data_IF_946150792876
#
_entry.id   IF_946150792876
#
_cell.length_a   1.000
_cell.length_b   1.000
_cell.length_c   1.000
_cell.angle_alpha   90.00
_cell.angle_beta   90.00
_cell.angle_gamma   90.00
#
_symmetry.space_group_name_H-M   'P 1'
#
loop_
_entity.id
_entity.type
_entity.pdbx_description
1 polymer ?
#
# COMPACT_ATOMS: atom_id res chain seq x y z
N UNK A 1 -8.95 -3.37 16.78
CA UNK A 1 -9.07 -2.43 16.07
C UNK A 1 -8.36 -0.96 15.91
N UNK A 2 -7.25 -1.24 15.74
CA UNK A 2 -6.68 0.37 15.89
C UNK A 2 -7.09 1.69 15.10
N UNK A 3 -7.38 2.20 15.54
CA UNK A 3 -7.86 3.55 14.88
C UNK A 3 -6.81 4.39 14.20
N UNK A 4 -6.67 4.09 12.84
CA UNK A 4 -5.69 4.88 11.76
C UNK A 4 -6.28 5.85 11.68
N UNK A 5 -7.37 6.22 11.26
CA UNK A 5 -7.99 7.39 11.04
C UNK A 5 -7.43 8.73 12.36
N UNK A 6 -7.20 8.64 13.47
CA UNK A 6 -6.99 9.48 14.22
C UNK A 6 -5.49 9.76 14.50
N UNK A 7 -4.40 8.99 13.49
CA UNK A 7 -3.23 8.59 13.98
C UNK A 7 -2.25 8.53 12.77
N UNK A 8 -3.11 8.40 11.48
CA UNK A 8 -2.31 8.86 10.36
C UNK A 8 -1.73 10.34 9.89
N UNK A 9 -0.63 10.12 9.99
CA UNK A 9 -0.04 11.47 9.18
C UNK A 9 -0.72 11.83 7.70
N UNK A 10 -0.60 10.95 6.99
CA UNK A 10 -1.08 11.00 5.76
C UNK A 10 -1.70 9.45 5.09
N UNK A 11 -2.61 9.31 3.95
CA UNK A 11 -2.92 8.33 3.08
C UNK A 11 -2.87 8.97 1.82
N UNK A 12 -2.06 8.16 0.87
CA UNK A 12 -1.39 8.59 -0.18
C UNK A 12 -1.92 6.69 -1.43
N UNK A 13 -2.21 7.64 -2.56
CA UNK A 13 -2.20 6.30 -3.78
C UNK A 13 -0.79 6.39 -4.07
N UNK A 14 -0.33 5.41 -4.39
CA UNK A 14 1.13 4.95 -4.65
C UNK A 14 1.33 4.35 -6.09
N UNK A 15 0.07 3.51 -6.40
CA UNK A 15 0.12 2.46 -7.40
C UNK A 15 -0.91 2.48 -7.43
N UNK A 16 -1.45 2.36 -9.08
CA UNK A 16 -2.71 2.14 -9.51
C UNK A 16 -2.57 1.18 -10.58
N UNK A 17 -2.76 0.01 -10.48
CA UNK A 17 -2.81 -1.15 -11.25
C UNK A 17 -3.30 -0.88 -12.77
N UNK A 18 -3.26 -2.04 -13.59
CA UNK A 18 -4.05 -2.42 -14.86
C UNK A 18 -5.25 -3.74 -14.04
N UNK A 19 -5.79 -4.02 -15.06
CA UNK A 19 -6.56 -4.63 -15.02
C UNK A 19 -6.52 -6.59 -14.34
N UNK A 20 -4.94 -6.38 -14.78
CA UNK A 20 -4.34 -7.83 -14.12
C UNK A 20 -3.26 -7.46 -13.36
N UNK A 21 -2.55 -6.82 -13.31
CA UNK A 21 -1.27 -6.42 -12.53
C UNK A 21 -1.12 -4.70 -12.07
N UNK A 22 -0.50 -4.71 -10.96
CA UNK A 22 -0.50 -3.39 -10.31
C UNK A 22 1.23 -3.34 -10.22
N UNK A 23 2.57 -2.13 -10.96
CA UNK A 23 3.39 -1.89 -11.02
C UNK A 23 4.25 -1.29 -9.53
N UNK A 24 4.77 -1.87 -8.54
CA UNK A 24 4.71 -0.91 -7.27
C UNK A 24 6.50 -0.94 -7.25
N UNK A 25 6.92 0.45 -6.73
CA UNK A 25 8.40 0.84 -6.79
C UNK A 25 8.39 1.11 -5.59
N UNK A 26 9.41 0.64 -4.91
CA UNK A 26 9.95 0.67 -3.47
C UNK A 26 10.33 2.29 -3.02
N UNK A 27 10.39 3.17 -3.53
CA UNK A 27 11.40 4.53 -4.11
C UNK A 27 10.00 5.36 -4.02
N UNK A 28 9.19 4.93 -4.64
CA UNK A 28 7.93 5.53 -4.49
C UNK A 28 6.84 5.59 -3.12
N UNK A 29 6.75 4.36 -2.90
CA UNK A 29 6.13 4.20 -1.22
C UNK A 29 7.05 5.20 -0.34
N UNK A 30 8.46 4.42 -0.26
CA UNK A 30 9.01 5.56 0.76
C UNK A 30 9.01 7.05 0.77
N UNK A 31 9.45 7.21 -0.26
CA UNK A 31 8.80 8.88 -0.42
C UNK A 31 8.02 9.50 0.16
N UNK A 32 7.02 8.79 0.02
CA UNK A 32 5.55 9.28 0.92
C UNK A 32 6.19 9.72 2.05
N UNK A 33 6.81 8.27 2.51
CA UNK A 33 6.58 7.95 4.39
C UNK A 33 8.00 9.70 5.08
N UNK A 34 9.01 9.69 4.09
CA UNK A 34 9.88 10.68 3.99
C UNK A 34 9.29 11.86 4.16
N UNK A 35 8.17 12.44 3.00
CA UNK A 35 7.81 13.99 2.79
C UNK A 35 7.07 13.86 4.26
N UNK A 36 6.09 12.64 4.54
CA UNK A 36 5.21 13.31 5.51
C UNK A 36 5.82 12.71 6.99
N UNK A 37 7.16 12.77 7.28
CA UNK A 37 7.88 12.34 8.80
C UNK A 37 7.36 11.45 9.31
N UNK A 38 6.86 10.41 8.55
CA UNK A 38 6.30 8.94 9.28
C UNK A 38 7.12 8.16 9.68
N UNK A 39 6.88 7.99 11.07
CA UNK A 39 7.13 6.74 11.98
C UNK A 39 7.32 5.62 11.29
N UNK A 40 6.39 5.34 10.82
CA UNK A 40 5.98 4.01 10.41
C UNK A 40 4.88 4.12 9.62
N UNK A 41 4.81 2.93 8.73
CA UNK A 41 3.87 3.01 7.45
C UNK A 41 3.30 1.35 7.37
N UNK A 42 1.82 1.38 6.51
CA UNK A 42 0.89 0.42 6.32
C UNK A 42 0.67 0.10 4.97
N UNK A 43 1.14 -0.86 4.12
CA UNK A 43 0.54 -0.88 2.87
C UNK A 43 -0.88 -1.80 2.30
N UNK A 44 -1.67 -1.10 1.89
CA UNK A 44 -2.34 -2.46 1.55
C UNK A 44 -2.75 -1.88 -0.34
N UNK A 45 -3.36 -2.93 -0.69
CA UNK A 45 -4.31 -3.26 -2.39
C UNK A 45 -5.46 -3.95 -2.35
N UNK A 46 -6.29 -3.67 -3.24
CA UNK A 46 -6.87 -4.20 -3.37
C UNK A 46 -7.54 -5.31 -4.50
N UNK A 47 -8.10 -6.30 -4.56
CA UNK A 47 -8.14 -7.00 -5.73
C UNK A 47 -9.59 -6.91 -6.27
N UNK A 48 -10.07 -6.20 -7.29
CA UNK A 48 -11.27 -5.93 -7.34
C UNK A 48 -12.27 -6.86 -7.53
N UNK A 49 -11.34 -8.02 -7.83
CA UNK A 49 -12.47 -9.25 -7.85
C UNK A 49 -13.23 -9.68 -6.46
N UNK A 50 -12.47 -9.70 -5.87
CA UNK A 50 -13.07 -9.38 -4.20
C UNK A 50 -12.77 -10.92 -3.27
N UNK A 51 -11.39 -11.55 -4.59
CA UNK A 51 -10.61 -12.51 -3.99
C UNK A 51 -9.52 -11.89 -2.75
N UNK A 52 -9.58 -12.81 -1.16
CA UNK A 52 -8.52 -11.87 -0.70
C UNK A 52 -7.21 -13.00 -0.13
N UNK A 53 -7.36 -14.08 -1.14
CA UNK A 53 -5.91 -14.78 -0.91
C UNK A 53 -5.22 -13.77 -1.46
N UNK A 54 -3.54 -14.25 -1.17
CA UNK A 54 -2.49 -13.61 -1.48
C UNK A 54 -2.22 -14.32 -2.75
N UNK A 55 -1.68 -13.19 -3.75
CA UNK A 55 -1.15 -13.36 -5.36
C UNK A 55 -0.16 -14.65 -4.72
N UNK A 56 1.06 -14.81 -6.09
CA UNK A 56 2.28 -15.30 -6.00
C UNK A 56 3.00 -13.87 -6.24
N UNK A 57 2.64 -12.74 -6.38
CA UNK A 57 3.08 -11.30 -6.27
C UNK A 57 3.15 -10.99 -4.96
N UNK A 58 1.77 -11.11 -3.98
CA UNK A 58 1.49 -10.87 -2.80
C UNK A 58 2.73 -11.20 -1.54
N UNK A 59 2.96 -12.64 -2.14
CA UNK A 59 3.87 -13.31 -0.99
C UNK A 59 5.10 -13.56 -1.15
N UNK A 60 5.60 -13.23 -0.26
CA UNK A 60 7.22 -12.94 0.40
C UNK A 60 8.33 -14.26 0.10
N UNK A 61 8.18 -14.51 -0.96
CA UNK A 61 9.06 -15.21 -1.98
C UNK A 61 10.41 -14.44 -2.50
#
# INVERSE_FOLDING_TARGET
MFRYKELASSIEVVSIGTVNLSMVYPREIFKVAILTNSSEMICFHNHPMGNTDFSKEDSYN
#
